data_IF_475404164646
#
_entry.id   IF_475404164646
#
_cell.length_a   1.000
_cell.length_b   1.000
_cell.length_c   1.000
_cell.angle_alpha   90.00
_cell.angle_beta   90.00
_cell.angle_gamma   90.00
#
_symmetry.space_group_name_H-M   'P 1'
#
loop_
_entity.id
_entity.type
_entity.pdbx_description
1 polymer ?
#
# COMPACT_ATOMS: atom_id res chain seq x y z
N UNK A 1 -0.45 -18.89 15.70
CA UNK A 1 -0.22 -17.76 14.42
C UNK A 1 0.20 -18.88 13.33
N UNK A 2 -0.97 -19.23 12.32
CA UNK A 2 -0.33 -20.12 10.96
C UNK A 2 -0.16 -19.08 9.65
N UNK A 3 0.73 -18.40 9.38
CA UNK A 3 0.93 -17.73 8.96
C UNK A 3 0.34 -17.80 6.99
N UNK A 4 0.84 -19.16 6.67
CA UNK A 4 0.02 -19.73 5.22
C UNK A 4 -1.47 -19.04 5.25
N UNK A 5 -1.93 -19.27 6.22
CA UNK A 5 -3.55 -18.69 6.21
C UNK A 5 -4.04 -17.34 5.51
N UNK A 6 -2.41 -16.58 5.47
CA UNK A 6 -3.08 -14.62 4.95
C UNK A 6 -2.95 -14.83 3.60
N UNK A 7 -2.93 -16.22 3.09
CA UNK A 7 -3.06 -16.26 1.91
C UNK A 7 -4.24 -16.40 0.97
N UNK A 8 -5.41 -16.76 2.42
CA UNK A 8 -6.80 -17.26 1.96
C UNK A 8 -7.45 -16.42 1.82
N UNK A 9 -8.47 -16.42 1.27
CA UNK A 9 -9.42 -15.07 0.64
C UNK A 9 -10.28 -14.94 2.29
N UNK A 10 -10.06 -13.61 2.67
CA UNK A 10 -11.30 -13.39 4.15
C UNK A 10 -12.15 -13.35 3.98
N UNK A 11 -12.50 -11.75 3.21
CA UNK A 11 -13.68 -11.62 2.15
C UNK A 11 -13.19 -12.23 0.66
N UNK A 12 -15.19 -12.51 0.20
CA UNK A 12 -15.43 -13.36 -0.71
C UNK A 12 -15.27 -11.78 -1.93
N UNK A 13 -15.31 -12.57 -3.27
CA UNK A 13 -14.85 -11.06 -4.18
C UNK A 13 -16.08 -10.42 -3.99
N UNK A 14 -17.74 -11.11 -4.01
CA UNK A 14 -18.86 -10.82 -4.31
C UNK A 14 -18.84 -10.45 -3.26
N UNK A 15 -18.44 -10.59 -1.86
CA UNK A 15 -19.03 -9.57 -0.71
C UNK A 15 -18.89 -8.32 -0.51
N UNK A 16 -16.58 -8.48 -1.66
CA UNK A 16 -16.54 -6.98 -1.37
C UNK A 16 -16.67 -6.13 -2.19
N UNK A 17 -17.33 -6.72 -3.35
CA UNK A 17 -18.46 -5.56 -4.36
C UNK A 17 -19.49 -4.84 -3.92
N UNK A 18 -20.42 -6.15 -3.12
CA UNK A 18 -21.71 -5.78 -2.10
C UNK A 18 -21.13 -4.21 -1.43
N UNK A 19 -20.06 -4.64 -0.48
CA UNK A 19 -19.52 -3.74 0.52
C UNK A 19 -19.36 -2.19 -0.46
N UNK A 20 -18.72 -2.08 -1.53
CA UNK A 20 -18.74 -1.19 -2.24
C UNK A 20 -19.50 -0.64 -3.15
N UNK A 21 -20.44 -1.31 -3.51
CA UNK A 21 -21.84 -0.77 -4.57
C UNK A 21 -22.87 -0.52 -3.46
N UNK A 22 -23.13 -1.34 -2.25
CA UNK A 22 -24.32 -0.66 -1.84
C UNK A 22 -24.60 -0.33 -0.49
N UNK A 23 -23.51 -0.25 0.06
CA UNK A 23 -23.59 0.49 1.49
C UNK A 23 -22.82 2.21 0.76
N UNK A 24 -23.73 3.30 1.19
CA UNK A 24 -23.02 4.80 1.36
C UNK A 24 -21.71 5.17 1.92
N UNK A 25 -21.28 5.83 2.17
CA UNK A 25 -20.19 6.31 2.91
C UNK A 25 -20.59 6.51 4.13
N UNK A 26 -22.15 6.57 4.22
CA UNK A 26 -22.15 7.35 5.93
C UNK A 26 -23.09 5.87 6.62
N UNK A 27 -22.86 4.63 5.79
CA UNK A 27 -24.04 3.79 6.35
C UNK A 27 -22.59 2.45 6.80
N UNK A 28 -21.45 2.84 7.70
CA UNK A 28 -20.71 2.77 8.28
C UNK A 28 -20.73 1.15 9.16
N UNK A 29 -21.85 2.12 10.59
CA UNK A 29 -22.27 0.80 11.36
C UNK A 29 -22.60 -1.05 10.47
N UNK A 30 -23.81 -0.72 9.24
CA UNK A 30 -23.84 -1.47 8.33
C UNK A 30 -23.12 -2.37 7.79
N UNK A 31 -21.88 -1.39 6.91
CA UNK A 31 -20.88 -2.30 6.53
C UNK A 31 -20.05 -3.36 7.71
N UNK A 32 -19.95 -2.68 8.74
CA UNK A 32 -19.14 -3.41 9.90
C UNK A 32 -19.99 -4.47 10.39
N UNK A 33 -21.54 -4.48 10.36
CA UNK A 33 -22.12 -5.66 10.67
C UNK A 33 -22.33 -6.59 9.94
N UNK A 34 -22.31 -7.06 8.45
CA UNK A 34 -22.06 -7.19 7.60
C UNK A 34 -20.29 -8.50 7.71
N UNK A 35 -19.59 -7.41 7.45
CA UNK A 35 -18.42 -8.15 7.56
C UNK A 35 -18.16 -9.07 8.92
N UNK A 36 -18.56 -8.68 10.35
CA UNK A 36 -18.73 -9.52 11.25
C UNK A 36 -19.20 -10.77 11.07
N UNK A 37 -20.81 -10.28 10.64
CA UNK A 37 -21.61 -11.46 10.21
C UNK A 37 -21.87 -12.69 9.62
N UNK A 38 -20.74 -12.41 8.42
CA UNK A 38 -19.93 -13.48 7.90
C UNK A 38 -18.44 -13.69 8.33
N UNK A 39 -17.87 -12.65 9.27
CA UNK A 39 -16.65 -13.47 9.73
C UNK A 39 -17.14 -14.64 10.76
N UNK A 40 -17.80 -14.13 11.30
CA UNK A 40 -18.60 -15.36 12.31
C UNK A 40 -18.99 -16.36 11.62
N UNK A 41 -19.41 -16.70 10.23
CA UNK A 41 -19.52 -17.97 9.41
C UNK A 41 -18.55 -18.85 9.19
N UNK A 42 -17.15 -17.71 9.40
CA UNK A 42 -16.14 -18.51 8.64
C UNK A 42 -14.89 -18.32 9.64
N UNK A 43 -15.12 -18.35 10.62
CA UNK A 43 -14.02 -18.23 12.16
C UNK A 43 -13.19 -19.47 11.93
N UNK A 44 -13.96 -20.26 11.95
CA UNK A 44 -13.91 -21.73 12.57
C UNK A 44 -12.54 -22.43 11.84
N UNK A 45 -12.58 -21.44 10.13
CA UNK A 45 -11.82 -22.07 8.97
C UNK A 45 -10.07 -21.52 9.48
N UNK A 46 -10.13 -20.08 10.13
CA UNK A 46 -8.58 -20.08 10.42
C UNK A 46 -8.50 -20.05 11.93
N UNK A 47 -6.63 -19.79 11.69
CA UNK A 47 -6.05 -19.88 13.27
C UNK A 47 -6.54 -18.55 13.60
N UNK A 48 -6.83 -18.79 14.80
CA UNK A 48 -7.39 -17.58 15.91
C UNK A 48 -6.45 -16.43 16.08
N UNK A 49 -4.99 -16.03 15.92
CA UNK A 49 -4.43 -14.97 15.89
C UNK A 49 -4.65 -14.64 14.18
N UNK A 50 -4.27 -15.34 13.18
CA UNK A 50 -4.74 -15.00 11.97
C UNK A 50 -5.81 -14.22 11.57
N UNK A 51 -7.08 -14.73 12.02
CA UNK A 51 -8.43 -14.65 12.36
C UNK A 51 -8.38 -12.89 12.54
N UNK A 52 -8.28 -12.91 13.96
CA UNK A 52 -8.12 -11.69 14.22
C UNK A 52 -7.33 -10.54 13.93
N UNK A 53 -6.40 -10.84 13.72
CA UNK A 53 -6.20 -9.96 13.06
C UNK A 53 -6.58 -9.44 11.09
N UNK A 54 -6.67 -10.29 10.70
CA UNK A 54 -7.86 -10.43 9.18
C UNK A 54 -9.27 -9.39 9.37
N UNK A 55 -9.55 -9.60 10.48
CA UNK A 55 -11.07 -8.61 11.07
C UNK A 55 -10.88 -7.46 11.56
N UNK A 56 -9.76 -7.29 12.35
CA UNK A 56 -9.47 -6.01 12.42
C UNK A 56 -8.81 -5.29 11.78
N UNK A 57 -8.30 -5.91 10.75
CA UNK A 57 -7.76 -5.32 9.43
C UNK A 57 -8.86 -4.82 8.71
N UNK A 58 -10.01 -5.29 8.09
CA UNK A 58 -11.10 -5.22 7.46
C UNK A 58 -11.95 -4.20 8.46
N UNK A 59 -12.01 -4.40 9.41
CA UNK A 59 -13.03 -3.30 10.59
C UNK A 59 -12.00 -1.80 10.86
N UNK A 60 -11.16 -1.31 10.48
CA UNK A 60 -9.70 -0.78 10.29
C UNK A 60 -10.40 0.17 9.19
N UNK A 61 -10.01 -0.96 8.07
CA UNK A 61 -10.38 -0.15 6.80
C UNK A 61 -11.72 0.55 6.57
N UNK A 62 -12.60 0.21 6.99
CA UNK A 62 -14.09 0.49 7.16
C UNK A 62 -14.32 1.58 7.64
N UNK A 63 -13.60 2.01 9.46
CA UNK A 63 -13.61 3.02 10.16
C UNK A 63 -12.70 4.04 9.62
N UNK A 64 -11.66 3.87 8.46
CA UNK A 64 -10.68 4.81 8.00
C UNK A 64 -11.78 5.39 6.73
N UNK A 65 -11.99 4.62 5.71
CA UNK A 65 -13.11 5.41 4.71
C UNK A 65 -14.07 5.94 5.17
N UNK A 66 -14.49 5.57 6.27
CA UNK A 66 -15.15 6.66 7.25
C UNK A 66 -15.11 7.86 7.21
N UNK A 67 -13.69 8.35 7.88
CA UNK A 67 -12.70 9.28 8.30
C UNK A 67 -13.09 9.27 9.53
N UNK A 68 -13.40 8.17 10.36
CA UNK A 68 -13.28 7.46 11.80
C UNK A 68 -12.26 7.09 12.28
N UNK A 69 -10.85 8.42 12.15
CA UNK A 69 -9.48 7.80 12.38
C UNK A 69 -9.25 7.12 13.74
N UNK A 70 -9.67 7.71 14.70
CA UNK A 70 -9.15 7.56 16.10
C UNK A 70 -9.82 6.04 16.22
N UNK A 71 -11.17 5.47 15.89
CA UNK A 71 -11.27 4.37 15.65
C UNK A 71 -10.65 3.43 15.09
N UNK A 72 -10.58 3.59 13.81
CA UNK A 72 -9.73 3.17 12.98
C UNK A 72 -8.04 2.77 13.50
N UNK A 73 -7.63 3.80 14.17
CA UNK A 73 -6.17 3.45 14.91
C UNK A 73 -6.09 2.03 15.94
N UNK A 74 -7.36 2.11 16.76
CA UNK A 74 -7.67 0.76 17.67
C UNK A 74 -7.20 -0.81 16.91
N UNK A 75 -8.06 -0.58 15.65
CA UNK A 75 -7.96 -1.61 15.31
C UNK A 75 -6.47 -2.19 14.27
N UNK A 76 -6.09 -0.73 13.76
CA UNK A 76 -4.80 -1.34 13.01
C UNK A 76 -3.54 -1.21 13.91
N UNK A 77 -3.42 -0.88 15.77
CA UNK A 77 -2.59 -0.88 16.04
C UNK A 77 -2.66 -2.67 16.74
N UNK A 78 -3.87 -3.53 17.19
CA UNK A 78 -4.00 -4.45 17.27
C UNK A 78 -3.48 -5.77 16.15
N UNK A 79 -3.44 -5.31 14.87
CA UNK A 79 -2.72 -5.51 13.97
C UNK A 79 -1.12 -5.72 13.95
N UNK A 80 -0.96 -4.07 13.98
CA UNK A 80 0.46 -4.21 14.04
C UNK A 80 1.13 -4.88 15.41
N UNK A 81 0.43 -4.99 16.77
CA UNK A 81 1.11 -5.69 18.03
C UNK A 81 1.21 -7.32 17.35
N UNK A 82 0.25 -7.80 17.13
CA UNK A 82 -0.35 -9.33 16.36
C UNK A 82 0.42 -9.70 15.46
N UNK A 83 0.59 -9.06 14.55
CA UNK A 83 1.36 -9.33 13.22
C UNK A 83 2.86 -9.07 12.94
N UNK A 84 3.78 -10.19 13.07
CA UNK A 84 5.28 -10.38 13.03
C UNK A 84 5.63 -9.75 11.23
N UNK A 85 6.32 -8.89 10.82
CA UNK A 85 6.15 -8.14 9.86
C UNK A 85 6.84 -9.09 8.76
N UNK A 86 7.52 -10.49 9.28
CA UNK A 86 7.80 -11.12 7.97
C UNK A 86 6.47 -12.21 7.38
N UNK A 87 5.67 -12.31 8.61
CA UNK A 87 4.27 -13.32 8.46
C UNK A 87 3.86 -12.88 7.44
N UNK A 88 3.50 -11.70 7.30
CA UNK A 88 2.97 -11.16 5.93
C UNK A 88 3.31 -9.50 5.77
N UNK A 89 4.85 -9.57 5.14
CA UNK A 89 4.99 -8.16 4.74
C UNK A 89 3.97 -7.03 4.55
N UNK A 90 2.94 -7.71 2.86
CA UNK A 90 2.50 -7.03 2.64
C UNK A 90 0.99 -5.68 3.13
N UNK A 91 0.18 -7.20 4.66
CA UNK A 91 -0.11 -6.98 5.25
C UNK A 91 0.08 -5.64 6.47
N UNK A 92 1.21 -6.04 6.62
CA UNK A 92 1.83 -5.14 7.56
C UNK A 92 2.20 -3.98 7.23
N UNK A 93 3.04 -3.95 6.23
CA UNK A 93 3.05 -2.76 5.47
C UNK A 93 2.07 -1.81 5.32
N UNK A 94 0.48 -2.36 4.78
CA UNK A 94 -0.55 -1.57 4.18
C UNK A 94 -0.97 -0.97 5.74
N UNK A 95 -0.83 -1.90 6.82
CA UNK A 95 -1.65 -1.72 8.22
C UNK A 95 -1.06 -0.27 8.55
N UNK A 96 0.04 -0.84 8.54
CA UNK A 96 1.61 0.70 9.66
C UNK A 96 1.56 1.73 8.69
N UNK A 97 1.15 1.78 7.08
CA UNK A 97 0.84 3.29 6.58
C UNK A 97 -0.17 3.47 6.70
N UNK A 98 -1.46 2.98 7.27
CA UNK A 98 -2.39 3.29 7.72
C UNK A 98 -2.70 4.11 8.54
N UNK A 99 -2.01 3.64 9.76
CA UNK A 99 -2.04 3.68 11.40
C UNK A 99 -1.23 4.88 11.15
N UNK A 100 -0.38 5.10 10.50
CA UNK A 100 0.84 6.48 10.32
C UNK A 100 -0.48 7.47 9.82
N UNK A 101 -1.13 7.19 9.13
CA UNK A 101 -1.91 8.28 7.96
C UNK A 101 -3.05 8.43 8.97
N UNK A 102 -3.58 7.72 10.03
CA UNK A 102 -4.53 8.14 10.72
C UNK A 102 -4.33 9.24 12.05
N UNK A 103 -2.71 8.29 12.65
CA UNK A 103 -2.28 9.33 13.60
C UNK A 103 -2.31 10.87 13.15
N UNK A 104 -1.36 11.26 11.50
CA UNK A 104 -1.25 12.55 10.87
C UNK A 104 -2.43 13.10 10.88
N UNK A 105 -3.81 12.08 10.30
CA UNK A 105 -4.74 13.11 10.38
C UNK A 105 -5.54 13.67 11.39
N UNK A 106 -5.18 12.89 12.39
CA UNK A 106 -6.14 13.86 13.96
C UNK A 106 -5.05 14.84 14.46
N UNK A 107 -3.72 15.43 13.99
CA UNK A 107 -2.46 15.75 14.44
C UNK A 107 -1.94 15.45 15.46
N UNK A 108 -1.71 13.63 15.38
CA UNK A 108 -0.72 13.18 16.81
C UNK A 108 0.51 12.67 15.47
N UNK A 109 1.39 14.16 15.96
CA UNK A 109 2.52 13.54 14.74
C UNK A 109 3.24 12.72 15.30
N UNK A 110 3.88 12.93 16.68
CA UNK A 110 4.81 11.94 17.40
C UNK A 110 4.17 10.77 17.75
N UNK A 111 3.41 9.98 17.58
CA UNK A 111 2.95 8.87 17.11
C UNK A 111 3.06 8.27 15.80
N UNK A 112 2.34 9.48 14.68
CA UNK A 112 2.74 8.93 13.64
C UNK A 112 4.01 8.84 13.29
N UNK A 113 5.14 9.47 13.93
CA UNK A 113 6.61 9.50 13.74
C UNK A 113 6.67 8.02 14.67
N UNK A 114 6.61 7.49 16.09
CA UNK A 114 7.21 6.56 15.90
C UNK A 114 6.48 4.94 15.29
N UNK A 115 4.90 5.51 14.68
CA UNK A 115 5.10 4.15 13.62
C UNK A 115 5.22 4.44 12.65
N UNK A 116 6.17 5.73 12.22
CA UNK A 116 6.98 5.33 10.59
C UNK A 116 7.90 4.96 11.09
N UNK A 117 8.92 5.34 12.32
CA UNK A 117 10.15 4.54 12.09
C UNK A 117 10.30 3.08 12.56
N UNK A 118 9.06 2.41 13.08
CA UNK A 118 8.79 1.58 13.43
C UNK A 118 9.02 0.67 12.28
N UNK A 119 7.88 1.25 11.35
CA UNK A 119 7.86 0.65 9.63
C UNK A 119 9.12 0.75 9.14
N UNK A 120 10.09 1.71 9.27
CA UNK A 120 11.43 1.80 8.61
C UNK A 120 11.98 0.95 9.21
N UNK A 121 12.40 0.76 10.23
CA UNK A 121 13.25 -0.47 10.67
C UNK A 121 13.03 -1.67 10.18
N UNK A 122 11.58 -1.75 10.15
CA UNK A 122 11.17 -3.20 9.67
C UNK A 122 11.18 -3.48 7.65
N UNK A 123 11.95 -2.45 7.41
CA UNK A 123 11.58 -2.48 5.97
C UNK A 123 12.39 -3.90 4.92
N UNK A 124 13.57 -4.25 5.82
CA UNK A 124 14.01 -5.58 5.29
C UNK A 124 13.23 -6.84 5.26
N UNK A 125 12.20 -6.95 5.82
CA UNK A 125 11.16 -8.10 5.80
C UNK A 125 10.54 -8.06 4.44
N UNK A 126 10.02 -7.16 3.80
CA UNK A 126 10.00 -6.83 2.58
C UNK A 126 10.98 -6.79 1.04
N UNK A 127 10.42 -7.39 0.19
CA UNK A 127 11.10 -7.38 -0.72
C UNK A 127 10.53 -6.64 -1.73
N UNK A 128 9.31 -5.68 -1.70
CA UNK A 128 8.58 -4.88 -2.33
C UNK A 128 9.13 -3.40 -2.04
N UNK A 129 10.00 -3.10 -3.59
CA UNK A 129 10.36 -1.96 -3.02
C UNK A 129 9.30 -0.59 -3.56
N UNK A 130 8.12 -0.82 -3.66
CA UNK A 130 7.07 0.14 -3.46
C UNK A 130 6.59 0.59 -2.16
N UNK A 131 6.73 -0.63 -1.28
CA UNK A 131 6.62 -0.80 -0.04
C UNK A 131 7.14 0.19 1.07
N UNK A 132 9.04 -0.23 0.66
CA UNK A 132 9.88 0.88 0.63
C UNK A 132 9.67 2.34 0.43
N UNK A 133 9.49 2.26 -0.63
CA UNK A 133 9.51 3.55 -1.38
C UNK A 133 8.02 4.57 -0.40
N UNK A 134 6.68 3.49 -0.04
CA UNK A 134 5.37 4.27 0.59
C UNK A 134 6.02 4.81 2.02
N UNK A 135 6.60 3.78 2.68
CA UNK A 135 7.46 4.32 4.15
C UNK A 135 8.40 5.26 4.03
N UNK A 136 9.41 5.42 3.13
CA UNK A 136 10.45 6.37 3.19
C UNK A 136 9.44 7.69 2.69
N UNK A 137 8.28 7.90 2.05
CA UNK A 137 7.73 9.20 1.97
C UNK A 137 6.79 9.60 2.94
N UNK A 138 6.31 8.75 3.26
CA UNK A 138 5.65 8.74 5.09
C UNK A 138 6.10 9.30 6.60
N UNK A 139 8.17 9.06 6.18
CA UNK A 139 8.77 9.37 7.41
C UNK A 139 9.67 10.26 7.19
N UNK A 140 9.61 10.46 5.40
CA UNK A 140 10.16 12.17 4.98
C UNK A 140 9.20 13.41 5.41
N UNK A 141 7.89 13.08 5.03
CA UNK A 141 6.80 14.19 5.39
C UNK A 141 7.23 14.55 6.98
N UNK A 142 6.69 13.17 8.15
CA UNK A 142 6.87 13.67 9.20
C UNK A 142 7.85 13.93 9.82
N UNK A 143 9.34 14.12 9.40
CA UNK A 143 10.37 14.80 9.51
C UNK A 143 10.45 16.17 9.42
N UNK A 144 9.85 16.01 8.38
CA UNK A 144 9.88 17.81 7.76
C UNK A 144 8.88 18.26 8.54
N UNK A 145 7.32 17.56 8.47
CA UNK A 145 6.45 18.42 9.76
C UNK A 145 7.14 18.36 11.28
N UNK A 146 7.82 17.80 11.71
CA UNK A 146 8.27 17.58 13.09
C UNK A 146 9.28 18.17 13.62
N UNK A 147 10.17 19.14 12.27
CA UNK A 147 11.42 19.95 12.20
C UNK A 147 12.60 18.79 12.44
N UNK A 148 12.39 17.58 12.61
CA UNK A 148 13.32 16.43 13.12
C UNK A 148 14.56 17.02 11.51
N UNK A 149 15.65 15.89 11.89
CA UNK A 149 16.48 15.94 11.00
C UNK A 149 16.03 14.40 10.56
N UNK A 150 16.79 14.15 9.09
CA UNK A 150 16.52 12.86 8.65
C UNK A 150 17.02 11.41 9.29
N UNK A 151 16.97 10.52 9.74
CA UNK A 151 17.83 9.57 9.62
C UNK A 151 18.92 9.21 9.22
N UNK A 152 20.15 9.52 9.24
CA UNK A 152 20.76 8.54 8.74
C UNK A 152 21.40 7.19 8.21
N UNK A 153 20.67 6.56 9.26
CA UNK A 153 20.86 4.93 8.91
C UNK A 153 19.81 4.35 8.22
N UNK A 154 18.73 5.83 7.80
CA UNK A 154 17.61 5.04 6.75
C UNK A 154 18.35 5.82 5.00
N UNK A 155 19.82 5.92 5.19
CA UNK A 155 19.77 6.82 3.69
C UNK A 155 20.53 5.83 2.64
N UNK A 156 20.57 4.59 2.79
CA UNK A 156 20.80 3.36 2.34
C UNK A 156 19.76 3.27 1.71
N UNK A 157 18.74 2.86 2.31
CA UNK A 157 17.05 2.67 1.95
C UNK A 157 16.29 3.60 1.05
N UNK A 158 17.06 4.53 0.64
CA UNK A 158 16.75 5.45 -0.89
C UNK A 158 17.55 5.26 -2.04
N UNK A 159 18.91 4.50 -1.31
CA UNK A 159 19.63 4.14 -2.75
C UNK A 159 18.97 2.65 -2.99
N UNK A 160 18.56 2.05 -2.57
CA UNK A 160 18.07 0.44 -2.59
C UNK A 160 16.64 1.03 -3.19
N UNK A 161 16.04 1.71 -3.20
CA UNK A 161 15.07 2.03 -3.60
C UNK A 161 15.36 2.76 -4.85
N UNK A 162 15.85 3.61 -4.88
CA UNK A 162 16.09 4.11 -6.42
C UNK A 162 16.62 3.23 -7.87
N UNK A 163 17.37 1.92 -7.09
CA UNK A 163 18.23 1.28 -7.70
C UNK A 163 17.25 0.12 -8.13
N UNK A 164 16.27 -0.83 -7.12
CA UNK A 164 15.77 -1.44 -7.68
C UNK A 164 14.65 -1.04 -8.91
N UNK A 165 13.85 0.00 -8.56
CA UNK A 165 12.64 0.54 -9.19
C UNK A 165 13.61 1.17 -10.74
N UNK A 166 14.47 1.26 -10.59
CA UNK A 166 14.82 2.31 -11.92
C UNK A 166 15.33 3.77 -12.14
N UNK A 167 14.74 4.40 -10.93
CA UNK A 167 14.41 5.61 -10.73
C UNK A 167 16.02 7.02 -11.30
N UNK A 168 15.79 7.65 -12.24
CA UNK A 168 16.44 9.01 -12.58
C UNK A 168 17.01 9.74 -11.50
N UNK A 169 16.76 9.73 -10.39
CA UNK A 169 17.14 10.39 -9.69
C UNK A 169 18.65 9.68 -8.79
N UNK A 170 19.32 11.11 -8.20
CA UNK A 170 20.64 10.79 -7.72
C UNK A 170 20.44 11.52 -6.40
N UNK A 171 21.07 10.64 -5.47
CA UNK A 171 20.39 10.63 -3.78
C UNK A 171 21.51 12.26 -3.48
N UNK A 172 20.96 13.00 -2.67
CA UNK A 172 21.39 14.69 -2.39
C UNK A 172 20.76 14.68 -0.92
N UNK A 173 20.03 15.91 -1.06
CA UNK A 173 19.48 15.62 0.40
C UNK A 173 18.36 14.85 0.20
N UNK A 174 17.96 13.70 1.48
CA UNK A 174 17.54 12.38 1.30
C UNK A 174 15.74 13.35 1.30
N UNK A 175 15.42 14.14 1.82
CA UNK A 175 13.73 14.74 1.73
C UNK A 175 13.27 15.20 0.42
N UNK A 176 14.41 15.54 -0.36
CA UNK A 176 13.94 16.62 -1.55
C UNK A 176 14.13 15.21 -2.98
N UNK A 177 15.18 14.12 -2.95
CA UNK A 177 15.11 12.89 -3.35
C UNK A 177 13.96 12.12 -2.88
N UNK A 178 13.70 12.26 -1.89
CA UNK A 178 12.41 11.70 -1.82
C UNK A 178 11.19 11.92 -2.34
N UNK A 179 10.85 13.27 -2.03
CA UNK A 179 9.72 14.13 -2.92
C UNK A 179 9.73 14.02 -4.92
N UNK A 180 11.09 13.97 -4.83
CA UNK A 180 11.60 13.73 -6.53
C UNK A 180 11.01 12.33 -6.99
N UNK A 181 11.26 11.19 -6.59
CA UNK A 181 10.74 10.03 -6.53
C UNK A 181 9.50 9.88 -6.56
N UNK A 182 9.19 10.30 -5.38
CA UNK A 182 7.19 10.39 -5.17
C UNK A 182 6.64 10.92 -6.28
N UNK A 183 7.15 12.58 -7.07
CA UNK A 183 6.52 12.92 -8.05
C UNK A 183 6.48 12.27 -9.47
N UNK A 184 7.70 11.63 -9.12
CA UNK A 184 8.01 10.94 -10.79
C UNK A 184 7.18 9.49 -10.56
N UNK A 185 7.08 8.84 -9.47
CA UNK A 185 5.99 7.14 -9.49
C UNK A 185 5.16 8.15 -9.19
N UNK A 186 3.98 8.87 -8.59
CA UNK A 186 2.65 9.45 -8.73
C UNK A 186 1.92 9.16 -10.49
N UNK A 187 2.96 10.63 -11.07
CA UNK A 187 2.59 11.06 -12.33
C UNK A 187 2.89 9.66 -13.32
N UNK A 188 3.49 8.96 -13.19
CA UNK A 188 3.99 7.58 -13.92
C UNK A 188 2.65 6.23 -13.68
N UNK A 189 2.74 6.08 -12.36
CA UNK A 189 1.13 5.43 -12.17
C UNK A 189 -0.07 5.94 -12.54
N UNK A 190 0.17 7.11 -12.43
CA UNK A 190 -1.20 7.95 -12.82
C UNK A 190 -1.33 7.58 -14.36
N UNK A 191 -0.66 7.49 -15.22
CA UNK A 191 -0.43 7.26 -16.42
C UNK A 191 -0.60 5.67 -17.15
N UNK A 192 -0.21 5.07 -16.47
CA UNK A 192 -0.29 3.43 -16.75
C UNK A 192 -1.70 3.09 -16.43
N UNK A 193 -2.11 3.90 -15.28
CA UNK A 193 -3.29 3.30 -14.71
C UNK A 193 -4.73 3.87 -15.68
N UNK A 194 -4.40 5.03 -16.33
CA UNK A 194 -5.38 5.82 -17.41
C UNK A 194 -4.99 4.50 -19.07
N UNK A 195 -3.72 4.26 -19.40
CA UNK A 195 -3.50 3.15 -20.27
C UNK A 195 -4.74 1.98 -19.49
N UNK A 196 -4.55 0.97 -18.74
CA UNK A 196 -4.66 -0.18 -18.34
C UNK A 196 -6.37 -0.11 -18.17
N UNK A 197 -7.07 1.09 -17.65
CA UNK A 197 -8.38 1.48 -17.74
C UNK A 197 -8.79 1.44 -19.00
N UNK A 198 -8.06 1.99 -19.47
CA UNK A 198 -8.87 2.42 -21.85
C UNK A 198 -9.37 1.28 -21.97
N UNK A 199 -10.72 1.06 -22.71
CA UNK A 199 -11.37 0.49 -23.41
C UNK A 199 -10.54 0.54 -24.89
N UNK A 200 -9.53 0.18 -25.28
CA UNK A 200 -9.26 0.00 -26.45
C UNK A 200 -10.43 -0.97 -27.12
N UNK A 201 -9.64 -0.39 -28.89
CA UNK A 201 -10.36 -0.90 -30.17
C UNK A 201 -9.85 -2.10 -30.45
N UNK A 202 -8.99 -2.48 -29.83
CA UNK A 202 -8.15 -3.56 -30.67
C UNK A 202 -7.09 -3.68 -30.14
N UNK A 203 -6.20 -5.11 -29.77
CA UNK A 203 -4.84 -4.82 -29.13
C UNK A 203 -3.92 -4.07 -29.70
N UNK A 204 -3.70 -3.78 -31.13
CA UNK A 204 -2.67 -3.69 -32.09
C UNK A 204 -2.81 -1.60 -31.18
N UNK A 205 -3.80 -1.12 -30.74
CA UNK A 205 -3.85 0.24 -30.43
C UNK A 205 -3.55 0.26 -28.80
N UNK A 206 -3.59 -0.78 -27.85
CA UNK A 206 -3.58 -0.90 -26.86
C UNK A 206 -1.84 -1.63 -26.71
N UNK A 207 -1.20 -2.02 -27.13
CA UNK A 207 0.14 -2.31 -27.64
C UNK A 207 0.63 -0.85 -28.03
N UNK A 208 0.06 -0.14 -28.59
CA UNK A 208 0.82 1.16 -29.13
C UNK A 208 0.74 2.34 -28.05
N UNK A 209 -0.24 1.97 -26.89
CA UNK A 209 -0.12 3.25 -26.03
C UNK A 209 0.96 2.62 -24.79
N UNK A 210 1.22 1.19 -24.38
CA UNK A 210 2.12 0.81 -23.72
C UNK A 210 3.33 1.27 -24.56
N UNK A 211 3.82 1.10 -25.75
CA UNK A 211 4.88 1.76 -26.53
C UNK A 211 5.40 2.57 -26.63
N UNK A 212 4.32 4.09 -26.53
CA UNK A 212 4.71 5.67 -26.41
C UNK A 212 4.81 5.83 -24.96
N UNK A 213 4.24 4.70 -23.85
CA UNK A 213 4.54 4.96 -22.74
C UNK A 213 5.93 4.38 -22.24
N UNK A 214 6.46 3.38 -22.66
CA UNK A 214 7.59 2.73 -22.29
C UNK A 214 8.84 3.93 -23.15
N UNK A 215 8.57 4.41 -23.89
CA UNK A 215 9.71 5.30 -24.67
C UNK A 215 9.62 6.71 -23.30
N UNK A 216 8.74 7.17 -23.17
CA UNK A 216 8.46 8.72 -22.81
C UNK A 216 9.14 7.76 -21.15
N UNK A 217 8.63 7.11 -20.58
CA UNK A 217 9.10 6.69 -18.91
C UNK A 217 9.91 6.79 -18.38
N UNK A 218 10.79 7.54 -17.68
CA UNK A 218 12.30 7.22 -17.36
C UNK A 218 12.32 6.24 -16.21
N UNK A 219 11.52 5.82 -15.71
CA UNK A 219 11.47 4.75 -14.20
C UNK A 219 11.86 3.06 -14.98
N UNK A 220 12.85 2.77 -14.87
CA UNK A 220 13.15 1.37 -15.25
C UNK A 220 12.18 0.22 -14.87
N UNK A 221 11.48 0.38 -13.37
CA UNK A 221 9.99 -0.93 -13.56
C UNK A 221 9.13 -0.63 -14.45
N UNK A 222 8.61 0.49 -14.26
CA UNK A 222 7.71 0.87 -15.54
C UNK A 222 7.98 0.59 -16.98
N UNK A 223 8.74 0.81 -17.15
CA UNK A 223 9.60 0.71 -18.83
C UNK A 223 9.31 -1.22 -18.79
N UNK A 224 9.85 -1.90 -18.12
CA UNK A 224 10.17 -3.17 -17.68
C UNK A 224 8.65 -3.67 -18.16
N UNK A 225 7.45 -3.36 -17.17
CA UNK A 225 6.22 -3.56 -16.43
C UNK A 225 5.71 -3.41 -18.20
N UNK A 226 5.91 -2.31 -18.98
CA UNK A 226 5.06 -1.75 -20.13
C UNK A 226 5.98 -2.95 -21.24
N UNK A 227 6.81 -3.24 -21.20
CA UNK A 227 7.38 -3.87 -22.13
C UNK A 227 7.26 -6.00 -22.35
N UNK A 228 6.71 -6.22 -20.81
CA UNK A 228 5.88 -7.43 -20.91
C UNK A 228 4.84 -7.05 -20.63
N UNK A 229 3.66 -6.32 -20.37
CA UNK A 229 2.62 -6.32 -21.44
C UNK A 229 2.56 -6.42 -23.15
N UNK A 230 3.04 -5.26 -23.75
CA UNK A 230 3.39 -5.49 -24.92
C UNK A 230 3.49 -7.31 -25.26
N UNK A 231 4.72 -7.72 -24.55
CA UNK A 231 4.72 -9.25 -25.26
C UNK A 231 3.47 -10.07 -24.71
N UNK A 232 2.67 -9.61 -23.85
CA UNK A 232 1.33 -10.75 -23.49
C UNK A 232 0.85 -10.63 -24.67
N UNK A 233 0.50 -9.39 -25.17
CA UNK A 233 -0.51 -9.01 -26.10
C UNK A 233 -0.13 -9.21 -27.16
N UNK A 234 0.92 -9.57 -27.80
CA UNK A 234 1.88 -10.28 -29.23
C UNK A 234 1.25 -11.65 -28.83
N UNK A 235 0.89 -12.53 -27.63
CA UNK A 235 1.29 -14.26 -27.63
C UNK A 235 -0.15 -14.69 -27.25
N UNK A 236 -1.27 -13.45 -27.01
CA UNK A 236 -2.95 -13.76 -27.47
C UNK A 236 -3.09 -14.04 -28.33
N UNK A 237 -2.30 -13.96 -29.88
CA UNK A 237 -2.67 -14.29 -31.24
C UNK A 237 -2.27 -15.77 -31.54
#
# INVERSE_FOLDING_TARGET
MNSSQFKETFLPKELVLELSRDFPDKDIEAKIELIKSYAAKIGYKFDADVFEILLNKELGICRWEAGQYSLAITHFEQVIHQLPPNANPTTYFLVIGLLIRCNTLIADYDKSLQWAELAMNNLSQTNNSFDKLSSLVAYADLVGRTNRPFAQKFIPLINEVINELGFPETLNDPNKTIDSIQKTNTKWNKRLSEITLTKYKNEASEMKAFEEYRQQCPVGWYRNYAGEKIEQLKNMK
#
